data_IF_563624518319
#
_entry.id   IF_563624518319
#
_cell.length_a   1.000
_cell.length_b   1.000
_cell.length_c   1.000
_cell.angle_alpha   90.00
_cell.angle_beta   90.00
_cell.angle_gamma   90.00
#
_symmetry.space_group_name_H-M   'P 1'
#
loop_
_entity.id
_entity.type
_entity.pdbx_description
1 polymer ?
#
# COMPACT_ATOMS: atom_id res chain seq x y z
N UNK A 1 5.17 14.10 2.26
CA UNK A 1 5.88 14.32 1.08
C UNK A 1 5.87 13.02 1.15
N UNK A 2 5.92 12.77 -0.71
CA UNK A 2 6.33 11.72 -1.55
C UNK A 2 7.60 11.12 -2.29
N UNK A 3 8.51 10.30 -0.96
CA UNK A 3 9.68 10.25 -1.29
C UNK A 3 10.15 8.32 -1.84
N UNK A 4 8.93 7.75 -2.60
CA UNK A 4 8.68 6.49 -3.24
C UNK A 4 8.47 6.38 -4.61
N UNK A 5 8.36 7.83 -4.77
CA UNK A 5 8.21 7.51 -6.78
C UNK A 5 9.08 7.32 -7.84
N UNK A 6 10.03 6.78 -7.31
CA UNK A 6 11.10 5.87 -7.93
C UNK A 6 10.44 4.52 -8.01
N UNK A 7 9.54 4.14 -7.12
CA UNK A 7 9.01 2.28 -6.97
C UNK A 7 7.63 2.47 -7.42
N UNK A 8 7.84 2.37 -9.25
CA UNK A 8 6.94 2.11 -9.99
C UNK A 8 5.70 0.84 -9.42
N UNK A 9 6.09 0.99 -8.42
CA UNK A 9 4.50 -0.70 -7.50
C UNK A 9 4.22 0.52 -6.35
N UNK A 10 5.02 1.17 -5.63
CA UNK A 10 4.06 1.88 -4.48
C UNK A 10 2.87 1.89 -4.29
N UNK A 11 2.03 2.45 -5.55
CA UNK A 11 0.82 2.48 -5.32
C UNK A 11 0.01 1.03 -5.11
N UNK A 12 0.36 0.34 -5.68
CA UNK A 12 -0.04 -1.31 -5.82
C UNK A 12 -0.58 -1.75 -4.74
N UNK A 13 0.41 -1.13 -3.50
CA UNK A 13 0.09 -1.90 -2.21
C UNK A 13 -0.68 -1.75 -1.92
N UNK A 14 -1.93 -0.46 -2.47
CA UNK A 14 -3.45 -0.43 -1.60
C UNK A 14 -4.07 -0.78 -2.97
N UNK A 15 -5.65 -1.02 -2.93
CA UNK A 15 -6.41 -1.17 -3.96
C UNK A 15 -7.03 0.31 -4.24
N UNK A 16 -6.76 1.31 -3.56
CA UNK A 16 -7.52 2.71 -3.50
C UNK A 16 -6.29 3.78 -4.33
N UNK A 17 -6.83 4.40 -4.74
CA UNK A 17 -5.90 5.90 -5.59
C UNK A 17 -5.58 6.73 -4.74
N UNK A 18 -4.70 6.54 -4.01
CA UNK A 18 -4.19 7.22 -3.09
C UNK A 18 -4.27 8.72 -3.30
N UNK A 19 -3.07 9.10 -4.57
CA UNK A 19 -2.59 10.24 -5.19
C UNK A 19 -3.51 10.69 -6.51
N UNK A 20 -3.80 12.00 -6.22
CA UNK A 20 -4.89 12.18 -7.53
C UNK A 20 -4.36 13.87 -7.46
N UNK A 21 -3.80 14.20 -8.49
CA UNK A 21 -3.46 15.59 -8.99
C UNK A 21 -2.54 16.11 -8.25
N UNK A 22 -1.81 15.42 -6.95
CA UNK A 22 -0.79 15.96 -6.28
C UNK A 22 -1.52 15.81 -4.68
N UNK A 23 -2.45 15.35 -4.68
CA UNK A 23 -3.48 15.42 -3.56
C UNK A 23 -4.12 14.50 -2.50
N UNK A 24 -3.86 13.90 -1.40
CA UNK A 24 -4.61 12.77 -0.66
C UNK A 24 -6.03 13.26 -0.58
N UNK A 25 -7.18 12.55 -0.74
CA UNK A 25 -8.57 12.76 -0.30
C UNK A 25 -8.27 11.84 1.17
N UNK A 26 -8.92 12.64 2.34
CA UNK A 26 -8.73 11.89 3.61
C UNK A 26 -10.05 10.79 3.51
N UNK A 27 -10.23 9.68 3.90
CA UNK A 27 -11.52 8.66 3.49
C UNK A 27 -12.43 8.56 5.29
N UNK A 28 -13.09 8.93 4.54
CA UNK A 28 -14.53 8.59 5.77
C UNK A 28 -14.74 7.09 6.39
N UNK A 29 -14.04 6.20 5.61
CA UNK A 29 -14.12 4.54 6.23
C UNK A 29 -13.50 4.59 7.55
N UNK A 30 -13.57 3.86 8.11
CA UNK A 30 -13.34 3.10 9.45
C UNK A 30 -11.49 2.80 9.36
N UNK A 31 -10.72 3.34 10.10
CA UNK A 31 -9.59 3.15 10.45
C UNK A 31 -8.48 3.82 9.76
N UNK A 32 -7.89 3.13 8.85
CA UNK A 32 -7.06 4.25 7.65
C UNK A 32 -7.94 4.66 6.31
N UNK A 33 -8.94 3.79 6.24
CA UNK A 33 -10.03 4.10 4.75
C UNK A 33 -9.30 3.56 3.85
N UNK A 34 -8.07 2.05 3.48
CA UNK A 34 -7.32 1.51 2.78
C UNK A 34 -7.37 0.05 2.87
N UNK A 35 -7.26 -0.60 2.11
CA UNK A 35 -7.36 -1.90 1.46
C UNK A 35 -5.72 -2.52 1.23
N UNK A 36 -4.99 -3.58 1.83
CA UNK A 36 -3.97 -3.92 1.04
C UNK A 36 -4.14 -4.46 0.23
N UNK A 37 -3.54 -4.83 -1.02
CA UNK A 37 -3.26 -5.67 -2.21
C UNK A 37 -2.42 -6.73 -1.65
N UNK A 38 -2.97 -7.83 -1.03
CA UNK A 38 -1.92 -8.89 -0.35
C UNK A 38 -1.12 -9.42 -1.57
N UNK A 39 -1.65 -9.25 -2.75
CA UNK A 39 -0.29 -10.07 -4.06
C UNK A 39 0.67 -9.67 -4.01
N UNK A 40 0.37 -7.65 -4.27
CA UNK A 40 1.77 -6.95 -3.93
C UNK A 40 2.57 -6.85 -3.19
N UNK A 41 1.71 -6.85 -1.59
CA UNK A 41 2.80 -7.03 -0.63
C UNK A 41 3.70 -8.33 -0.40
N UNK A 42 3.06 -9.72 -0.85
CA UNK A 42 3.97 -11.01 -0.94
C UNK A 42 4.96 -10.94 -1.75
N UNK A 43 4.81 -10.33 -3.17
CA UNK A 43 5.38 -9.79 -4.37
C UNK A 43 6.75 -8.85 -4.02
N UNK A 44 6.54 -8.29 -2.98
CA UNK A 44 7.48 -7.39 -2.75
C UNK A 44 7.90 -7.26 -1.30
N UNK A 45 7.90 -8.54 -0.48
CA UNK A 45 8.53 -8.59 0.86
C UNK A 45 10.02 -8.80 0.72
N UNK A 46 10.67 -8.33 1.74
CA UNK A 46 11.95 -8.45 1.98
C UNK A 46 12.34 -10.02 2.51
N UNK A 47 13.02 -10.31 1.82
CA UNK A 47 13.86 -11.41 1.38
C UNK A 47 14.10 -12.54 3.11
N UNK A 48 13.30 -13.01 3.24
CA UNK A 48 13.67 -14.33 4.75
C UNK A 48 11.94 -13.85 5.68
N UNK A 49 11.44 -13.09 4.95
CA UNK A 49 10.09 -12.38 6.39
C UNK A 49 8.91 -13.57 6.15
N UNK A 50 7.81 -13.76 6.39
CA UNK A 50 6.13 -14.19 5.64
C UNK A 50 5.23 -13.13 6.49
N UNK A 51 4.12 -13.30 5.29
CA UNK A 51 3.39 -12.57 5.11
C UNK A 51 2.48 -12.67 6.01
N UNK A 52 2.21 -13.80 6.88
CA UNK A 52 1.02 -13.88 8.27
C UNK A 52 2.15 -14.64 8.74
N UNK A 53 1.91 -14.50 10.01
CA UNK A 53 2.59 -15.16 11.29
C UNK A 53 1.58 -16.49 11.39
N UNK A 54 1.82 -17.55 12.12
CA UNK A 54 0.74 -18.44 12.54
C UNK A 54 -0.06 -18.11 13.68
N UNK A 55 -0.80 -18.03 13.69
CA UNK A 55 -1.75 -17.55 15.04
C UNK A 55 -1.36 -18.42 16.49
#
# INVERSE_FOLDING_TARGET
EYHSYELGWWEDLVEEDVIEDGYIEVPEKPGLGLTLDLDTVEEHMVEGETLFDPA
#
